data_IF_931691882676
#
_entry.id   IF_931691882676
#
_cell.length_a   1.000
_cell.length_b   1.000
_cell.length_c   1.000
_cell.angle_alpha   90.00
_cell.angle_beta   90.00
_cell.angle_gamma   90.00
#
_symmetry.space_group_name_H-M   'P 1'
#
loop_
_entity.id
_entity.type
_entity.pdbx_description
1 polymer ?
#
# COMPACT_ATOMS: atom_id res chain seq x y z
N UNK A 1 -2.47 -23.98 -17.09
CA UNK A 1 -3.60 -23.29 -16.55
C UNK A 1 -3.82 -22.85 -17.80
N UNK A 2 -5.84 -22.49 -18.09
CA UNK A 2 -6.16 -21.84 -19.24
C UNK A 2 -6.55 -20.64 -18.88
N UNK A 3 -7.30 -19.50 -19.97
CA UNK A 3 -7.24 -18.57 -19.80
C UNK A 3 -6.74 -16.71 -20.48
N UNK A 4 -7.28 -15.59 -20.70
CA UNK A 4 -7.06 -14.44 -20.98
C UNK A 4 -6.09 -14.05 -20.17
N UNK A 5 -4.95 -13.62 -20.12
CA UNK A 5 -4.29 -12.34 -19.64
C UNK A 5 -4.53 -10.88 -20.49
N UNK A 6 -5.03 -10.12 -19.57
CA UNK A 6 -5.31 -8.52 -19.79
C UNK A 6 -4.33 -7.73 -19.34
N UNK A 7 -3.76 -6.82 -20.11
CA UNK A 7 -2.32 -6.21 -19.58
C UNK A 7 -3.49 -5.11 -19.55
N UNK A 8 -3.07 -4.01 -18.52
CA UNK A 8 -3.43 -2.68 -18.14
C UNK A 8 -2.17 -1.60 -18.75
N UNK A 9 -1.40 -1.98 -19.33
CA UNK A 9 -0.33 -1.35 -19.52
C UNK A 9 -0.43 0.11 -20.58
N UNK A 10 -1.80 -0.39 -21.34
CA UNK A 10 -1.89 0.89 -22.28
C UNK A 10 -2.96 1.84 -21.46
N UNK A 11 -3.54 1.47 -20.14
CA UNK A 11 -4.32 2.24 -19.69
C UNK A 11 -3.88 3.44 -18.86
N UNK A 12 -3.76 4.56 -19.57
CA UNK A 12 -2.77 5.48 -19.08
C UNK A 12 -3.60 6.68 -18.93
N UNK A 13 -4.95 6.73 -19.13
CA UNK A 13 -6.02 7.49 -18.62
C UNK A 13 -6.91 7.41 -17.55
N UNK A 14 -6.98 8.44 -16.57
CA UNK A 14 -6.34 10.05 -16.36
C UNK A 14 -4.92 10.21 -16.41
N UNK A 15 -4.66 11.34 -17.32
CA UNK A 15 -2.84 11.55 -16.48
C UNK A 15 -2.98 11.51 -15.09
N UNK A 16 -1.69 11.01 -14.24
CA UNK A 16 -1.07 11.95 -13.37
C UNK A 16 -1.43 13.38 -12.70
N UNK A 17 -2.30 13.83 -11.99
CA UNK A 17 -2.69 15.11 -11.51
C UNK A 17 -2.53 15.01 -9.90
N UNK A 18 -1.93 16.08 -9.63
CA UNK A 18 -1.78 16.29 -8.14
C UNK A 18 -2.22 17.58 -7.76
N UNK A 19 -3.29 17.35 -6.82
CA UNK A 19 -3.67 18.09 -5.81
C UNK A 19 -3.07 18.62 -4.40
N UNK A 20 -2.05 19.78 -4.86
CA UNK A 20 -1.65 20.23 -3.60
C UNK A 20 -2.21 20.42 -1.94
N UNK A 21 -3.23 20.71 -2.15
CA UNK A 21 -3.85 21.55 -1.40
C UNK A 21 -4.93 19.98 -0.66
N UNK A 22 -5.26 19.50 -1.41
CA UNK A 22 -6.37 17.84 -0.43
C UNK A 22 -4.71 16.90 -0.10
N UNK A 23 -3.44 17.20 -0.74
CA UNK A 23 -2.37 15.89 -1.00
C UNK A 23 -3.18 14.73 -1.43
N UNK A 24 -3.53 14.62 -2.45
CA UNK A 24 -4.22 13.58 -3.59
C UNK A 24 -3.37 13.57 -4.99
N UNK A 25 -3.38 12.75 -5.36
CA UNK A 25 -2.84 12.63 -6.50
C UNK A 25 -4.22 11.41 -7.33
N UNK A 26 -4.63 11.78 -8.38
CA UNK A 26 -5.23 10.91 -9.55
C UNK A 26 -4.53 10.27 -10.28
N UNK A 27 -4.89 8.99 -10.60
CA UNK A 27 -3.19 8.25 -11.61
C UNK A 27 -4.31 7.71 -12.38
N UNK A 28 -4.06 6.57 -13.50
CA UNK A 28 -4.71 5.67 -14.07
C UNK A 28 -3.82 4.70 -13.93
N UNK A 29 -4.52 3.36 -13.37
CA UNK A 29 -3.62 2.22 -13.01
C UNK A 29 -2.68 1.21 -13.81
N UNK A 30 -2.60 1.85 -15.14
CA UNK A 30 -1.64 1.66 -16.37
C UNK A 30 -0.41 2.25 -16.13
N UNK A 31 0.42 3.36 -15.11
CA UNK A 31 1.44 3.97 -15.06
C UNK A 31 1.91 2.95 -13.64
N UNK A 32 3.38 3.14 -14.12
CA UNK A 32 4.40 2.44 -13.22
C UNK A 32 4.15 2.83 -11.74
N UNK A 33 4.77 2.69 -10.81
CA UNK A 33 4.73 3.31 -9.49
C UNK A 33 5.91 4.40 -9.38
N UNK A 34 6.56 4.10 -10.07
CA UNK A 34 8.16 5.07 -10.43
C UNK A 34 7.44 6.29 -11.10
N UNK A 35 6.95 6.16 -11.98
CA UNK A 35 6.57 7.57 -12.87
C UNK A 35 5.76 8.16 -12.11
N UNK A 36 4.25 7.62 -11.34
CA UNK A 36 3.74 8.25 -10.34
C UNK A 36 4.29 9.03 -9.57
N UNK A 37 5.44 8.39 -8.73
CA UNK A 37 6.19 9.03 -7.68
C UNK A 37 6.99 10.20 -8.07
N UNK A 38 7.08 10.12 -9.36
CA UNK A 38 8.40 11.20 -9.94
C UNK A 38 7.78 12.57 -10.37
N UNK A 39 6.14 12.22 -10.97
CA UNK A 39 5.41 13.03 -11.33
C UNK A 39 4.68 13.93 -10.23
N UNK A 40 4.49 13.02 -9.00
CA UNK A 40 4.28 13.69 -7.94
C UNK A 40 5.66 14.71 -7.31
N UNK A 41 6.13 14.03 -7.29
CA UNK A 41 7.79 15.48 -7.03
C UNK A 41 7.49 16.56 -7.86
N UNK A 42 7.29 15.75 -9.31
CA UNK A 42 7.33 17.29 -10.04
C UNK A 42 5.98 18.58 -9.79
N UNK A 43 5.17 17.57 -9.89
CA UNK A 43 3.99 18.83 -9.99
C UNK A 43 3.38 19.40 -8.16
N UNK A 44 4.36 18.84 -7.26
CA UNK A 44 4.39 19.52 -6.14
C UNK A 44 5.84 20.15 -5.62
N UNK A 45 6.49 20.52 -6.61
CA UNK A 45 8.41 21.19 -6.64
C UNK A 45 8.62 20.69 -5.66
N UNK A 46 8.88 18.97 -5.25
CA UNK A 46 9.55 18.35 -4.55
C UNK A 46 8.76 18.51 -2.61
N UNK A 47 7.44 19.26 -2.56
CA UNK A 47 7.04 18.94 -1.49
C UNK A 47 6.02 18.17 -0.77
N UNK A 48 5.50 17.41 -1.76
CA UNK A 48 4.99 16.08 -1.74
C UNK A 48 5.72 15.09 -2.33
N UNK A 49 4.86 13.78 -1.39
CA UNK A 49 5.62 12.38 -2.07
C UNK A 49 4.48 10.92 -2.04
N UNK A 50 4.53 10.31 -2.58
CA UNK A 50 4.05 8.92 -2.69
C UNK A 50 4.86 8.12 -1.89
N UNK A 51 4.45 7.38 -0.21
CA UNK A 51 5.13 6.93 0.65
C UNK A 51 5.49 5.50 0.03
N UNK A 52 4.38 4.70 -0.37
CA UNK A 52 4.62 2.83 -0.71
C UNK A 52 5.38 3.04 -1.54
N UNK A 53 7.03 2.82 -1.24
CA UNK A 53 8.03 2.02 -2.08
C UNK A 53 8.20 0.81 -1.86
N UNK A 54 7.37 -0.18 -2.40
CA UNK A 54 8.58 -1.47 -2.73
C UNK A 54 9.40 -1.94 -3.66
N UNK A 55 10.22 -2.99 -3.49
CA UNK A 55 11.61 -2.99 -4.12
C UNK A 55 11.27 -2.95 -5.99
N UNK A 56 10.01 -3.13 -5.83
CA UNK A 56 9.36 -3.16 -7.41
C UNK A 56 9.21 -2.35 -8.26
N UNK A 57 8.97 -1.51 -7.41
CA UNK A 57 8.64 0.31 -7.96
C UNK A 57 8.74 0.69 -9.50
N UNK A 58 9.37 0.34 -10.20
CA UNK A 58 10.10 0.65 -11.16
C UNK A 58 8.98 -0.08 -12.46
N UNK A 59 8.69 -1.88 -12.34
CA UNK A 59 8.39 -2.37 -13.08
C UNK A 59 6.61 -2.53 -12.46
N UNK A 60 6.07 -2.52 -11.52
CA UNK A 60 5.31 -2.81 -10.63
C UNK A 60 4.15 -1.54 -11.00
N UNK A 61 2.98 -1.92 -11.87
CA UNK A 61 1.76 -0.85 -11.92
C UNK A 61 0.84 -0.37 -10.84
N UNK A 62 0.37 0.88 -11.00
CA UNK A 62 0.01 1.34 -9.56
C UNK A 62 -1.35 0.62 -9.44
N UNK A 63 -2.34 -0.04 -10.56
CA UNK A 63 -3.25 -1.05 -10.18
C UNK A 63 -2.67 -2.12 -9.44
N UNK A 64 -1.95 -2.51 -10.07
CA UNK A 64 -1.20 -4.18 -9.72
C UNK A 64 -0.85 -3.84 -8.15
N UNK A 65 -0.35 -2.52 -7.53
CA UNK A 65 -0.12 -2.08 -5.95
C UNK A 65 -1.39 -2.12 -5.04
N UNK A 66 -2.15 -1.57 -5.97
CA UNK A 66 -3.67 -1.83 -5.23
C UNK A 66 -3.94 -2.93 -4.79
N UNK A 67 -4.38 -3.57 -6.21
CA UNK A 67 -4.50 -5.30 -6.34
C UNK A 67 -4.01 -6.26 -4.93
N UNK A 68 -2.82 -5.75 -5.11
CA UNK A 68 -1.94 -6.45 -4.18
C UNK A 68 -2.04 -6.03 -2.90
N UNK A 69 -2.00 -4.95 -2.11
CA UNK A 69 -2.23 -3.90 -0.98
C UNK A 69 -0.62 -4.28 -0.84
N UNK A 70 0.46 -3.68 -2.12
CA UNK A 70 1.37 -3.91 -1.95
C UNK A 70 2.41 -2.66 -0.51
N UNK A 71 3.21 -3.02 -0.48
CA UNK A 71 3.87 -2.79 1.04
C UNK A 71 5.28 -2.25 0.49
N UNK A 72 5.56 -0.90 1.19
CA UNK A 72 7.28 -0.39 1.17
C UNK A 72 7.65 -0.54 2.37
N UNK A 73 8.79 -0.17 2.50
CA UNK A 73 9.84 -0.26 3.59
C UNK A 73 9.18 0.79 4.97
N UNK A 74 8.29 1.31 4.78
CA UNK A 74 7.71 2.20 6.17
C UNK A 74 7.12 0.98 6.83
N UNK A 75 7.46 1.07 8.36
CA UNK A 75 6.96 0.28 9.21
C UNK A 75 5.26 1.13 9.43
N UNK A 76 4.45 -0.09 10.19
CA UNK A 76 2.82 0.65 10.19
C UNK A 76 2.23 0.24 9.12
N UNK A 77 0.76 0.86 9.26
CA UNK A 77 0.01 0.51 8.74
C UNK A 77 0.19 1.88 7.47
N UNK A 78 1.09 2.59 7.24
CA UNK A 78 1.17 3.33 6.94
C UNK A 78 2.25 3.11 5.41
N UNK A 79 2.61 2.00 6.10
CA UNK A 79 3.56 1.61 4.64
C UNK A 79 3.02 0.40 3.88
N UNK A 80 1.92 0.09 3.92
CA UNK A 80 0.98 -0.21 2.88
C UNK A 80 0.19 0.38 2.17
N UNK A 81 -0.29 -0.09 0.70
CA UNK A 81 -1.08 0.65 -0.12
C UNK A 81 -2.59 0.86 0.33
N UNK A 82 -2.60 0.23 1.17
CA UNK A 82 -4.17 0.35 1.79
C UNK A 82 -4.72 1.49 2.31
N UNK A 83 -3.64 2.06 2.99
CA UNK A 83 -3.90 3.42 3.75
C UNK A 83 -3.96 4.85 2.71
N UNK A 84 -3.44 4.71 1.70
CA UNK A 84 -2.94 5.90 0.78
C UNK A 84 -4.69 6.00 -0.23
N UNK A 85 -5.09 4.59 -0.78
CA UNK A 85 -6.25 4.79 -1.30
C UNK A 85 -7.35 5.33 -0.72
N UNK A 86 -8.29 6.76 -1.76
CA UNK A 86 -8.60 7.41 -0.96
C UNK A 86 -9.87 6.90 -2.34
N UNK A 87 -9.78 6.74 -3.15
CA UNK A 87 -11.03 6.84 -4.59
C UNK A 87 -10.42 5.82 -5.52
N UNK A 88 -11.20 4.75 -5.41
CA UNK A 88 -11.15 3.67 -6.99
C UNK A 88 -12.18 4.03 -7.79
N UNK A 89 -11.92 3.51 -9.46
CA UNK A 89 -12.62 3.70 -10.00
C UNK A 89 -12.47 2.26 -11.09
N UNK A 90 -13.64 1.05 -10.87
CA UNK A 90 -13.57 -0.44 -11.41
C UNK A 90 -14.63 -0.26 -12.57
N UNK A 91 -14.30 -1.92 -13.35
CA UNK A 91 -14.95 -1.95 -14.62
C UNK A 91 -15.31 -3.26 -13.18
N UNK A 92 -16.98 -3.66 -13.31
CA UNK A 92 -17.46 -4.61 -12.49
C UNK A 92 -17.66 -5.93 -13.45
N UNK A 93 -17.59 -6.95 -13.12
CA UNK A 93 -17.82 -8.60 -13.99
C UNK A 93 -19.12 -7.92 -15.10
N UNK A 94 -20.47 -7.59 -14.44
CA UNK A 94 -21.07 -7.32 -15.40
C UNK A 94 -21.28 -5.98 -16.24
N UNK A 95 -19.51 -5.31 -16.46
CA UNK A 95 -19.31 -4.28 -17.10
C UNK A 95 -19.96 -3.21 -16.89
N UNK A 96 -20.24 -2.98 -16.17
CA UNK A 96 -20.58 -1.68 -15.32
C UNK A 96 -19.38 -0.76 -14.54
N UNK A 97 -19.16 0.08 -14.92
CA UNK A 97 -18.05 1.02 -14.46
C UNK A 97 -18.84 1.68 -13.38
N UNK A 98 -18.20 1.97 -11.82
CA UNK A 98 -18.56 2.14 -10.77
C UNK A 98 -17.02 3.34 -10.33
N UNK A 99 -17.62 3.91 -9.44
CA UNK A 99 -17.00 5.27 -9.05
C UNK A 99 -16.76 5.04 -7.23
N UNK A 100 -15.95 4.83 -6.60
CA UNK A 100 -16.84 4.75 -5.01
C UNK A 100 -15.05 5.75 -4.28
N UNK A 101 -15.54 6.43 -3.77
CA UNK A 101 -14.64 6.95 -2.34
C UNK A 101 -14.69 6.35 -1.10
N UNK A 102 -13.59 6.17 -0.31
CA UNK A 102 -13.41 5.93 1.11
C UNK A 102 -14.24 6.94 1.92
N UNK A 103 -15.31 5.58 2.64
CA UNK A 103 -16.16 6.51 3.48
C UNK A 103 -17.67 6.38 2.99
N UNK A 104 -17.54 6.46 1.88
CA UNK A 104 -19.13 6.40 0.95
C UNK A 104 -19.96 5.23 1.10
N UNK A 105 -19.10 3.94 0.41
CA UNK A 105 -19.83 2.84 0.90
C UNK A 105 -19.12 1.68 2.16
N UNK A 106 -20.06 1.61 2.99
CA UNK A 106 -20.01 0.92 4.07
C UNK A 106 -20.74 -0.31 4.57
N UNK A 107 -20.05 -1.09 4.85
CA UNK A 107 -21.04 -2.73 5.04
C UNK A 107 -21.82 -2.35 5.91
N UNK A 108 -22.83 -3.40 5.90
CA UNK A 108 -23.63 -3.66 7.40
C UNK A 108 -22.35 -4.56 8.02
N UNK A 109 -22.85 -4.99 9.23
CA UNK A 109 -22.46 -6.29 9.98
C UNK A 109 -21.78 -7.15 9.26
N UNK A 110 -22.67 -8.02 8.14
CA UNK A 110 -22.90 -9.11 7.43
C UNK A 110 -22.85 -8.98 6.13
N UNK A 111 -23.03 -7.96 4.97
CA UNK A 111 -22.85 -7.27 3.68
C UNK A 111 -23.10 -5.87 3.30
N UNK A 112 -22.22 -5.99 2.00
CA UNK A 112 -22.47 -4.70 1.27
C UNK A 112 -24.03 -4.89 0.17
N UNK A 113 -24.33 -3.67 0.21
CA UNK A 113 -25.76 -3.31 -0.79
C UNK A 113 -24.88 -2.79 -1.95
N UNK A 114 -24.56 -3.22 -3.49
CA UNK A 114 -24.36 -2.95 -4.69
C UNK A 114 -25.43 -2.53 -5.07
N UNK A 115 -25.86 -1.44 -5.66
CA UNK A 115 -26.97 -0.76 -6.70
C UNK A 115 -26.44 -0.92 -8.08
N UNK A 116 -27.21 -2.26 -8.95
CA UNK A 116 -26.80 -2.57 -10.02
C UNK A 116 -28.25 -2.38 -10.81
N UNK A 117 -28.22 -1.05 -11.77
CA UNK A 117 -29.37 -1.02 -12.38
C UNK A 117 -30.71 -1.13 -11.72
N UNK A 118 -30.80 -0.79 -10.56
CA UNK A 118 -32.29 -1.00 -9.63
C UNK A 118 -31.76 -2.39 -9.12
N UNK A 119 -31.07 -3.15 -9.25
CA UNK A 119 -30.76 -4.30 -8.54
C UNK A 119 -29.99 -3.86 -7.46
N UNK A 120 -30.35 -4.80 -6.03
CA UNK A 120 -29.94 -4.85 -4.85
C UNK A 120 -28.95 -5.93 -5.10
N UNK A 121 -27.68 -5.59 -4.66
CA UNK A 121 -26.57 -6.89 -4.99
C UNK A 121 -25.89 -7.02 -3.32
N UNK A 122 -26.36 -8.15 -2.83
CA UNK A 122 -25.72 -7.96 -1.39
C UNK A 122 -24.04 -9.33 -1.78
N UNK A 123 -23.58 -8.38 -1.12
CA UNK A 123 -21.84 -9.28 -1.34
C UNK A 123 -22.08 -9.54 0.65
N UNK A 124 -21.78 -10.43 1.06
CA UNK A 124 -21.24 -10.83 1.91
C UNK A 124 -19.57 -10.48 2.38
N UNK A 125 -19.57 -10.40 3.86
CA UNK A 125 -18.30 -9.42 3.86
C UNK A 125 -17.35 -11.02 5.11
N UNK A 126 -16.30 -10.89 4.67
CA UNK A 126 -15.83 -12.02 5.55
C UNK A 126 -15.57 -11.20 7.27
N UNK A 127 -15.48 -13.13 8.66
CA UNK A 127 -15.49 -12.40 9.63
C UNK A 127 -14.40 -12.83 9.71
N UNK A 128 -13.74 -11.83 9.45
CA UNK A 128 -12.09 -11.94 11.36
C UNK A 128 -12.08 -10.79 11.47
N UNK A 129 -10.96 -10.55 12.30
CA UNK A 129 -10.57 -9.12 13.11
C UNK A 129 -9.33 -8.89 11.88
N UNK A 130 -9.22 -7.00 11.73
CA UNK A 130 -8.39 -6.77 11.08
C UNK A 130 -6.58 -6.82 12.20
N UNK A 131 -6.21 -7.56 11.36
CA UNK A 131 -4.20 -6.94 12.57
C UNK A 131 -4.02 -5.95 12.89
N UNK A 132 -4.05 -5.61 14.05
CA UNK A 132 -3.51 -4.03 14.51
C UNK A 132 -2.05 -4.23 14.44
N UNK A 133 -0.95 -4.27 13.24
CA UNK A 133 0.00 -4.30 12.44
C UNK A 133 -0.13 -4.39 11.00
N UNK A 134 0.98 -3.81 10.66
CA UNK A 134 1.39 -3.82 9.00
C UNK A 134 1.06 -5.05 8.58
N UNK A 135 0.36 -4.93 7.00
CA UNK A 135 0.11 -6.69 6.62
C UNK A 135 -0.47 -5.92 5.49
N UNK A 136 -0.21 -7.35 4.74
CA UNK A 136 -0.83 -6.74 3.16
C UNK A 136 -1.82 -7.36 2.75
N UNK A 137 -2.70 -8.31 3.77
CA UNK A 137 -3.94 -9.65 3.79
C UNK A 137 -4.88 -8.35 3.64
N UNK A 138 -6.12 -8.79 2.90
CA UNK A 138 -7.43 -8.27 2.85
C UNK A 138 -8.64 -9.25 3.11
N UNK A 139 -9.77 -8.52 2.58
CA UNK A 139 -10.34 -7.12 3.26
C UNK A 139 -10.29 -7.22 4.84
N UNK A 140 -10.23 -5.99 5.33
CA UNK A 140 -10.62 -5.78 6.52
C UNK A 140 -11.78 -5.36 7.28
N UNK A 141 -11.95 -6.04 8.29
CA UNK A 141 -12.82 -5.19 8.66
C UNK A 141 -13.06 -4.19 9.98
N UNK A 142 -13.41 -3.42 10.04
CA UNK A 142 -13.54 -2.26 11.12
C UNK A 142 -13.49 -2.99 12.21
N UNK A 143 -13.25 -2.36 13.72
CA UNK A 143 -13.40 -2.60 14.77
C UNK A 143 -15.08 -2.94 15.19
N UNK A 144 -16.08 -2.65 14.47
CA UNK A 144 -17.29 -2.78 14.58
C UNK A 144 -17.71 -4.12 13.62
N UNK A 145 -16.93 -4.57 13.14
CA UNK A 145 -17.43 -5.52 11.80
C UNK A 145 -17.70 -5.17 10.88
N UNK A 146 -17.34 -3.97 10.21
CA UNK A 146 -18.12 -3.55 9.28
C UNK A 146 -16.74 -3.23 8.26
N UNK A 147 -16.60 -3.29 6.66
CA UNK A 147 -15.99 -3.09 5.68
C UNK A 147 -16.22 -1.68 4.72
N UNK A 148 -15.31 -0.82 4.75
CA UNK A 148 -15.36 -0.20 3.48
C UNK A 148 -15.00 -0.59 1.92
N UNK A 149 -15.96 -0.22 0.94
CA UNK A 149 -15.66 -0.81 -0.34
C UNK A 149 -14.19 -0.09 -0.69
N UNK A 150 -13.35 0.26 -0.59
CA UNK A 150 -12.17 0.39 -0.91
C UNK A 150 -11.28 -0.31 -0.27
N UNK A 151 -11.63 -0.71 0.83
CA UNK A 151 -10.76 -1.91 1.58
C UNK A 151 -11.59 -3.43 0.85
N UNK A 152 -12.28 -3.55 0.45
CA UNK A 152 -12.23 -4.70 0.17
C UNK A 152 -11.71 -5.05 -1.36
N UNK A 153 -12.08 -4.18 -2.11
CA UNK A 153 -10.86 -4.31 -3.69
C UNK A 153 -9.48 -4.00 -3.34
N UNK A 154 -8.96 -3.17 -2.67
CA UNK A 154 -7.55 -3.12 -2.41
C UNK A 154 -7.17 -5.02 -1.52
N UNK A 155 -6.27 -5.33 -2.26
CA UNK A 155 -5.50 -6.67 -1.91
C UNK A 155 -6.75 -7.48 -2.31
N UNK A 156 -7.57 -7.44 -2.87
CA UNK A 156 -8.61 -8.50 -3.53
C UNK A 156 -8.27 -9.19 -4.76
N UNK A 157 -6.68 -9.24 -5.69
CA UNK A 157 -6.07 -9.51 -6.75
C UNK A 157 -6.90 -9.78 -7.67
N UNK A 158 -7.91 -8.84 -7.60
CA UNK A 158 -8.71 -8.29 -9.10
C UNK A 158 -9.97 -9.39 -9.05
N UNK A 159 -10.51 -9.83 -8.01
CA UNK A 159 -11.10 -11.04 -8.60
C UNK A 159 -12.42 -10.41 -8.37
N UNK A 160 -12.82 -9.03 -8.04
CA UNK A 160 -13.99 -8.63 -8.08
C UNK A 160 -14.26 -7.07 -8.82
N UNK A 161 -13.28 -7.08 -9.76
CA UNK A 161 -13.35 -6.10 -10.84
C UNK A 161 -12.26 -5.73 -11.77
N UNK A 162 -12.14 -5.07 -12.61
CA UNK A 162 -10.89 -4.35 -12.85
C UNK A 162 -10.75 -2.95 -12.75
N UNK A 163 -10.02 -2.82 -12.17
CA UNK A 163 -9.28 -1.05 -11.58
C UNK A 163 -9.45 -0.15 -13.09
N UNK A 164 -9.34 0.92 -13.05
CA UNK A 164 -9.15 1.66 -14.19
C UNK A 164 -8.44 2.88 -13.83
N UNK A 165 -8.83 3.42 -12.94
CA UNK A 165 -8.32 5.23 -12.36
C UNK A 165 -8.27 4.31 -10.95
N UNK A 166 -7.44 5.86 -9.62
CA UNK A 166 -7.72 5.90 -8.44
C UNK A 166 -7.40 7.14 -8.00
N UNK A 167 -7.47 7.43 -6.63
CA UNK A 167 -7.00 8.92 -6.17
C UNK A 167 -6.09 7.99 -4.82
N UNK A 168 -5.00 8.41 -4.71
CA UNK A 168 -4.31 8.25 -3.44
C UNK A 168 -3.63 9.10 -2.91
N UNK A 169 -3.95 9.25 -1.24
CA UNK A 169 -3.37 10.50 -0.72
C UNK A 169 -1.64 10.61 -0.95
N UNK A 170 -1.06 11.16 -0.81
CA UNK A 170 0.02 12.07 -0.78
C UNK A 170 0.62 12.31 0.91
N UNK A 171 1.51 12.34 1.18
CA UNK A 171 2.57 12.66 2.16
C UNK A 171 3.65 14.17 2.16
N UNK A 172 3.76 14.93 3.01
CA UNK A 172 4.81 15.81 2.78
C UNK A 172 6.24 15.17 3.07
N UNK A 173 6.89 15.45 2.26
CA UNK A 173 8.68 15.09 1.58
C UNK A 173 8.91 15.62 2.88
N UNK A 174 9.66 14.76 3.40
CA UNK A 174 10.74 15.14 4.77
C UNK A 174 11.67 15.87 4.39
N UNK A 175 12.21 17.07 5.10
CA UNK A 175 13.24 18.00 4.66
C UNK A 175 14.87 17.35 4.38
N UNK A 176 14.79 16.20 5.68
CA UNK A 176 16.15 15.56 6.11
C UNK A 176 15.67 13.98 6.48
N UNK A 177 16.66 13.07 6.12
CA UNK A 177 16.62 11.76 6.82
C UNK A 177 18.14 11.90 7.30
N UNK A 178 17.57 10.78 8.39
CA UNK A 178 18.89 10.26 8.68
C UNK A 178 19.14 8.72 8.73
N UNK A 179 19.85 8.06 7.74
CA UNK A 179 20.18 6.74 7.83
C UNK A 179 21.17 6.32 8.60
N UNK A 180 20.76 5.11 8.83
CA UNK A 180 21.63 4.61 9.98
C UNK A 180 21.37 2.97 9.57
N UNK A 181 22.96 2.00 9.32
CA UNK A 181 22.99 0.79 9.73
C UNK A 181 23.63 0.27 10.57
N UNK A 182 22.38 -0.19 11.40
CA UNK A 182 22.95 -1.00 12.79
C UNK A 182 23.10 -2.26 12.76
N UNK A 183 24.38 -2.87 13.38
CA UNK A 183 24.69 -3.92 13.91
C UNK A 183 24.74 -4.41 15.48
N UNK A 184 23.92 -5.53 15.53
CA UNK A 184 23.27 -5.46 16.37
C UNK A 184 24.02 -7.15 16.93
N UNK A 185 24.20 -7.07 18.35
CA UNK A 185 25.27 -8.47 18.62
C UNK A 185 24.06 -9.49 18.39
N UNK A 186 22.74 -9.70 18.59
CA UNK A 186 21.77 -10.67 18.18
C UNK A 186 20.66 -10.31 17.98
N UNK A 187 19.78 -11.51 17.40
CA UNK A 187 18.29 -10.98 16.94
C UNK A 187 17.48 -10.54 18.51
N UNK A 188 17.82 -11.14 19.68
CA UNK A 188 17.18 -10.47 20.75
C UNK A 188 17.49 -8.90 20.83
N UNK A 189 18.74 -8.41 20.81
CA UNK A 189 19.05 -7.19 20.60
C UNK A 189 18.15 -6.34 19.45
N UNK A 190 18.03 -6.86 18.18
CA UNK A 190 16.93 -6.42 17.33
C UNK A 190 15.98 -6.29 17.46
N UNK A 191 15.23 -7.04 18.21
CA UNK A 191 13.68 -7.11 18.75
C UNK A 191 13.39 -6.37 19.89
N UNK A 192 14.67 -5.81 20.87
CA UNK A 192 14.32 -4.95 22.29
C UNK A 192 14.38 -3.95 21.88
N UNK A 193 15.18 -3.31 20.20
CA UNK A 193 15.49 -2.46 19.55
C UNK A 193 13.93 -1.69 19.10
N UNK A 194 13.49 -2.58 17.88
CA UNK A 194 12.26 -2.38 17.76
C UNK A 194 11.26 -1.97 18.79
N UNK A 195 11.00 -2.44 19.57
CA UNK A 195 10.61 -2.51 20.98
C UNK A 195 10.33 -1.09 21.66
N UNK A 196 11.81 -0.52 21.65
CA UNK A 196 12.41 0.72 22.25
C UNK A 196 11.65 1.63 21.37
N UNK A 197 11.72 1.74 20.11
CA UNK A 197 11.07 2.41 18.97
C UNK A 197 9.85 2.43 18.67
N UNK A 198 9.16 1.25 19.35
CA UNK A 198 7.31 1.58 19.04
C UNK A 198 6.96 1.97 20.54
N UNK A 199 7.76 1.58 21.80
CA UNK A 199 7.63 2.00 22.70
C UNK A 199 7.42 3.82 22.87
N UNK A 200 8.61 4.27 22.07
CA UNK A 200 8.95 5.81 22.18
C UNK A 200 8.45 6.54 21.22
N UNK A 201 8.03 6.00 20.11
CA UNK A 201 6.78 6.96 19.02
C UNK A 201 5.55 6.42 19.23
N UNK A 202 5.15 5.79 20.86
CA UNK A 202 3.74 5.61 21.24
C UNK A 202 2.80 5.20 19.98
N UNK A 203 3.53 3.47 19.44
CA UNK A 203 3.10 2.80 18.64
C UNK A 203 2.83 3.57 17.13
N UNK A 204 2.95 4.73 17.13
CA UNK A 204 3.37 5.88 15.63
C UNK A 204 4.46 5.61 15.21
N UNK A 205 4.43 4.25 14.56
CA UNK A 205 5.80 4.42 13.63
C UNK A 205 5.83 5.28 12.33
N UNK A 206 5.00 6.20 11.74
CA UNK A 206 5.07 7.05 10.93
C UNK A 206 6.09 8.09 10.55
N UNK A 207 6.73 8.24 11.65
CA UNK A 207 7.89 9.07 11.29
C UNK A 207 9.43 8.51 11.27
N UNK A 208 9.05 6.84 10.99
CA UNK A 208 10.42 6.41 10.41
C UNK A 208 9.95 5.55 9.03
N UNK A 209 10.74 6.20 8.03
CA UNK A 209 10.77 6.27 6.91
C UNK A 209 11.21 4.80 6.06
N UNK A 210 12.17 4.02 6.89
CA UNK A 210 12.07 2.66 6.48
C UNK A 210 12.53 1.95 8.13
N UNK A 211 12.69 0.61 8.00
CA UNK A 211 12.59 -0.27 8.77
C UNK A 211 13.27 -1.54 8.45
N UNK A 212 14.62 -2.06 8.47
CA UNK A 212 14.81 -3.41 7.58
C UNK A 212 15.29 -4.17 8.47
N UNK A 213 15.39 -5.52 8.62
CA UNK A 213 16.07 -6.81 9.22
C UNK A 213 16.78 -7.35 7.89
N UNK A 214 17.95 -7.22 8.59
CA UNK A 214 19.20 -8.13 7.96
C UNK A 214 19.80 -9.27 8.96
N UNK A 215 19.14 -10.37 8.53
CA UNK A 215 20.44 -11.57 9.54
C UNK A 215 21.77 -11.79 8.41
N UNK A 216 22.43 -12.39 9.41
CA UNK A 216 24.00 -12.37 8.88
C UNK A 216 23.84 -12.76 7.67
N UNK A 217 22.73 -14.37 7.14
CA UNK A 217 22.89 -14.85 5.78
C UNK A 217 22.83 -13.95 4.58
N UNK A 218 21.85 -12.77 4.60
CA UNK A 218 21.78 -11.99 3.67
C UNK A 218 23.07 -11.31 3.13
N UNK A 219 23.78 -11.18 3.74
CA UNK A 219 25.28 -10.50 3.20
C UNK A 219 25.79 -11.35 1.81
N UNK A 220 25.27 -12.90 2.30
CA UNK A 220 25.35 -13.80 1.11
C UNK A 220 25.31 -13.22 -0.71
N UNK A 221 23.96 -12.28 -0.54
CA UNK A 221 23.00 -11.77 -1.58
C UNK A 221 24.03 -10.26 -2.04
N UNK A 222 24.50 -9.62 -1.21
CA UNK A 222 25.09 -8.33 -1.35
C UNK A 222 26.04 -8.23 -1.84
N UNK A 223 26.24 -6.81 -2.82
CA UNK A 223 27.05 -6.99 -3.55
C UNK A 223 28.77 -6.30 -2.76
N UNK A 224 28.58 -5.80 -1.36
CA UNK A 224 29.67 -5.53 -0.26
C UNK A 224 29.71 -6.42 0.46
N UNK A 225 30.34 -7.18 0.50
CA UNK A 225 30.28 -8.86 1.54
C UNK A 225 30.90 -8.76 2.83
N UNK A 226 32.46 -7.77 2.73
CA UNK A 226 33.19 -7.71 3.41
C UNK A 226 33.21 -7.36 4.70
N UNK A 227 32.15 -6.20 5.08
CA UNK A 227 31.97 -5.70 6.61
C UNK A 227 30.87 -5.55 7.25
N UNK A 228 29.84 -6.35 7.00
CA UNK A 228 28.52 -6.01 7.66
C UNK A 228 28.32 -6.81 8.77
N UNK A 229 28.44 -7.88 8.89
CA UNK A 229 28.55 -8.71 10.08
C UNK A 229 29.76 -9.59 10.48
N UNK A 230 30.00 -9.57 12.11
CA UNK A 230 31.53 -10.46 11.84
C UNK A 230 31.29 -11.93 12.69
N UNK A 231 30.15 -11.89 13.05
CA UNK A 231 29.84 -13.69 13.73
C UNK A 231 28.15 -14.03 13.09
N UNK A 232 27.76 -15.32 12.93
CA UNK A 232 26.43 -15.81 12.82
C UNK A 232 25.47 -14.95 13.64
N UNK A 233 25.60 -14.49 14.59
CA UNK A 233 24.82 -14.34 15.62
C UNK A 233 24.36 -12.36 15.46
N UNK A 234 24.88 -12.04 14.83
CA UNK A 234 25.33 -10.43 14.59
C UNK A 234 23.83 -10.19 13.65
N UNK A 235 23.08 -9.53 13.56
CA UNK A 235 22.02 -9.12 12.74
C UNK A 235 21.90 -7.49 12.61
#
# INVERSE_FOLDING_TARGET
QGGAVLSTSLLTSPNIEVDIKSKEVISSVGVTLEALRNEVLKQSNGKLFYPVDPTSRHDAYVGGTISCNASGFIPGESGATRFWVNEIELILPNGNLIKVRRGEHISSDTHFIILDNELEIKVPIPKYKRPDIKNASGPFSNHNGSIDFVDLIVGSEGIFGMLISCKLGLSKKPSNYLELFLCLENEDSAINFHDFLYKYYKKDMSQISALEYFGYNCQNYMKHKDFLFKNKDEV
#
